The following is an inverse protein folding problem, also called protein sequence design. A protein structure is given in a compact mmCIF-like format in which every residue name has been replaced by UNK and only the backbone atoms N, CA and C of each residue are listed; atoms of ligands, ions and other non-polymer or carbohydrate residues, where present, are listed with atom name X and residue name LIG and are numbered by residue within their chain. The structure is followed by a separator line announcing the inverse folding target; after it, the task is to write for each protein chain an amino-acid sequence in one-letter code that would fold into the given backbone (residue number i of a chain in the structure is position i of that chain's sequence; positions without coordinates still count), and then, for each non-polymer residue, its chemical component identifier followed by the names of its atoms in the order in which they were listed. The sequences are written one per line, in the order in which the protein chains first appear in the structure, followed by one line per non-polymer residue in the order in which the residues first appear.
data_IF_310928466031
#
_entry.id   IF_310928466031
#
_cell.length_a   1.000
_cell.length_b   1.000
_cell.length_c   1.000
_cell.angle_alpha   90.00
_cell.angle_beta   90.00
_cell.angle_gamma   90.00
#
_symmetry.space_group_name_H-M   'P 1'
#
loop_
_entity.id
_entity.type
_entity.pdbx_description
1 polymer ?
#
# COMPACT_ATOMS: atom_id res chain seq x y z
N UNK A 1 -8.37 44.32 23.34
CA UNK A 1 -8.20 44.88 21.95
C UNK A 1 -7.49 44.07 20.86
N UNK A 2 -7.94 43.30 19.90
CA UNK A 2 -7.68 42.47 18.72
C UNK A 2 -7.31 43.91 17.76
N UNK A 3 -6.08 43.37 17.20
CA UNK A 3 -5.71 43.91 15.94
C UNK A 3 -4.34 43.50 14.94
N UNK A 4 -4.28 43.10 13.99
CA UNK A 4 -3.18 42.92 13.03
C UNK A 4 -2.94 41.53 12.82
N UNK A 5 -2.53 40.89 12.15
CA UNK A 5 -2.90 40.51 10.93
C UNK A 5 -1.92 41.09 9.72
N UNK A 6 -0.80 39.79 9.46
CA UNK A 6 -0.14 40.30 8.35
C UNK A 6 0.27 39.11 8.06
N UNK A 7 0.25 38.24 6.56
CA UNK A 7 0.72 37.41 5.83
C UNK A 7 2.56 38.18 5.80
N UNK A 8 3.23 37.30 5.67
CA UNK A 8 4.18 36.72 5.20
C UNK A 8 4.63 35.24 4.80
N UNK A 9 4.56 35.06 3.75
CA UNK A 9 5.59 33.60 3.80
C UNK A 9 6.82 34.00 3.40
N UNK A 10 7.68 32.97 4.38
CA UNK A 10 9.39 32.44 3.54
C UNK A 10 9.15 31.00 3.86
N UNK A 11 10.07 30.38 2.94
CA UNK A 11 10.37 29.17 2.20
C UNK A 11 11.38 28.37 2.65
N UNK A 12 10.99 26.62 2.98
CA UNK A 12 12.48 26.05 2.88
C UNK A 12 13.24 25.95 4.49
N UNK A 13 13.53 25.17 4.52
CA UNK A 13 14.85 25.01 5.63
C UNK A 13 14.27 24.43 6.81
N UNK A 14 13.05 23.44 7.18
CA UNK A 14 13.12 22.50 8.04
C UNK A 14 13.96 21.02 7.42
N UNK A 15 14.97 21.69 8.25
CA UNK A 15 16.00 20.44 7.85
C UNK A 15 15.39 18.67 7.83
N UNK A 16 15.29 17.81 7.08
CA UNK A 16 15.59 16.36 7.14
C UNK A 16 15.24 15.94 8.49
N UNK A 17 14.57 15.50 9.43
CA UNK A 17 14.25 14.38 9.73
C UNK A 17 14.81 13.61 8.66
N UNK A 18 15.74 12.66 8.74
CA UNK A 18 15.83 11.30 8.17
C UNK A 18 14.68 10.40 8.22
N UNK A 19 14.05 11.21 6.86
CA UNK A 19 12.51 10.34 6.78
C UNK A 19 13.33 9.11 6.28
N UNK A 20 12.80 8.11 6.99
CA UNK A 20 12.84 6.53 6.12
C UNK A 20 12.26 6.18 4.86
N UNK A 21 12.65 6.03 4.12
CA UNK A 21 12.41 6.08 2.47
C UNK A 21 11.44 6.05 2.51
N UNK A 22 10.27 7.67 2.28
CA UNK A 22 9.58 7.66 1.27
C UNK A 22 9.64 6.61 0.24
N UNK A 23 9.27 5.37 -0.18
CA UNK A 23 9.23 4.45 -1.41
C UNK A 23 8.37 5.63 -1.36
N UNK A 24 7.80 5.95 -3.40
CA UNK A 24 6.62 6.51 -4.00
C UNK A 24 5.48 4.80 -3.97
N UNK A 25 4.56 5.45 -3.21
CA UNK A 25 3.54 4.46 -2.89
C UNK A 25 2.65 4.24 -4.08
N UNK A 26 2.94 3.49 -4.78
CA UNK A 26 2.06 3.38 -5.98
C UNK A 26 0.71 3.16 -5.53
N UNK A 27 -0.43 4.54 -5.79
CA UNK A 27 -1.56 4.24 -6.32
C UNK A 27 -2.03 5.14 -5.04
N UNK A 28 -2.42 6.26 -5.60
CA UNK A 28 -3.24 7.71 -4.89
C UNK A 28 -4.40 7.68 -4.51
N UNK A 29 -4.96 6.32 -4.18
CA UNK A 29 -6.44 5.79 -4.03
C UNK A 29 -5.89 5.20 -2.48
N UNK A 30 -6.72 5.83 -0.81
CA UNK A 30 -6.41 4.98 0.25
C UNK A 30 -6.69 3.50 0.56
N UNK A 31 -7.32 3.21 -0.68
CA UNK A 31 -7.20 1.76 -0.85
C UNK A 31 -6.72 1.04 -0.07
N UNK A 32 -6.68 -0.41 0.65
CA UNK A 32 -5.49 -1.40 0.84
C UNK A 32 -5.50 -2.32 -0.60
N UNK A 33 -4.32 -2.67 -0.32
CA UNK A 33 -3.84 -3.61 -1.72
C UNK A 33 -4.88 -4.73 -1.82
N UNK A 34 -4.55 -4.97 -2.97
CA UNK A 34 -5.99 -6.20 -2.96
C UNK A 34 -5.50 -7.62 -2.54
N UNK A 35 -4.35 -8.00 -1.95
CA UNK A 35 -3.95 -8.63 -0.95
C UNK A 35 -3.74 -8.51 0.32
N UNK A 36 -4.64 -7.64 0.81
CA UNK A 36 -4.73 -7.26 1.77
C UNK A 36 -5.37 -8.38 2.72
N UNK A 37 -4.52 -9.01 4.17
CA UNK A 37 -4.84 -9.97 5.10
C UNK A 37 -6.37 -10.31 5.29
N UNK A 38 -7.02 -8.39 5.31
CA UNK A 38 -8.67 -8.82 5.08
C UNK A 38 -9.43 -9.17 4.00
N UNK A 39 -9.00 -8.96 2.80
CA UNK A 39 -9.74 -9.92 1.42
C UNK A 39 -9.74 -10.83 1.92
N UNK A 40 -10.44 -11.03 2.61
CA UNK A 40 -11.13 -13.30 2.48
C UNK A 40 -11.31 -13.42 1.27
N UNK A 41 -12.31 -12.69 0.33
CA UNK A 41 -12.32 -13.11 -1.26
C UNK A 41 -11.00 -13.40 -2.05
N UNK A 42 -10.02 -13.02 -1.69
CA UNK A 42 -8.75 -12.82 -2.47
C UNK A 42 -8.29 -13.96 -2.24
N UNK A 43 -7.75 -13.87 -0.77
CA UNK A 43 -7.54 -15.26 0.10
C UNK A 43 -7.90 -16.58 -0.53
N UNK A 44 -9.77 -16.39 -0.73
CA UNK A 44 -10.14 -18.08 -0.93
C UNK A 44 -9.24 -18.02 -2.37
N UNK A 45 -9.44 -17.40 -3.50
CA UNK A 45 -9.69 -17.66 -5.20
C UNK A 45 -7.96 -18.07 -4.84
N UNK A 46 -6.72 -17.75 -3.83
CA UNK A 46 -5.67 -18.14 -3.79
C UNK A 46 -5.58 -19.60 -3.62
N UNK A 47 -6.39 -19.99 -2.46
CA UNK A 47 -6.20 -21.76 -1.99
C UNK A 47 -6.81 -22.34 -3.14
N UNK A 48 -7.91 -21.54 -3.92
CA UNK A 48 -8.38 -22.62 -4.67
C UNK A 48 -7.63 -22.83 -5.91
N UNK A 49 -7.11 -21.54 -6.23
CA UNK A 49 -5.55 -21.59 -7.15
C UNK A 49 -4.42 -22.81 -6.76
N UNK A 50 -3.75 -22.74 -6.28
CA UNK A 50 -3.08 -23.21 -5.42
C UNK A 50 -3.16 -24.48 -5.13
N UNK A 51 -4.57 -25.36 -5.17
CA UNK A 51 -5.14 -26.75 -5.02
C UNK A 51 -5.37 -27.53 -6.34
N UNK A 52 -5.46 -26.53 -7.73
CA UNK A 52 -5.81 -26.87 -8.70
C UNK A 52 -4.36 -26.84 -9.32
N UNK A 53 -3.57 -25.96 -8.93
CA UNK A 53 -1.88 -26.35 -9.46
C UNK A 53 -1.25 -27.62 -9.04
N UNK A 54 -1.52 -28.03 -7.81
CA UNK A 54 -0.83 -29.27 -6.84
C UNK A 54 -1.72 -30.27 -7.48
N UNK A 55 -2.96 -30.09 -7.99
CA UNK A 55 -3.49 -31.32 -8.84
C UNK A 55 -3.47 -31.00 -10.17
N UNK A 56 -2.92 -30.51 -10.94
CA UNK A 56 -2.21 -30.47 -12.08
C UNK A 56 -0.61 -31.04 -12.15
N UNK A 57 -0.03 -30.40 -11.33
CA UNK A 57 1.11 -30.96 -11.15
C UNK A 57 1.37 -32.35 -11.18
N UNK A 58 0.52 -32.97 -9.51
CA UNK A 58 0.45 -34.33 -9.28
C UNK A 58 0.20 -34.95 -10.47
N UNK A 59 -1.22 -34.97 -11.25
CA UNK A 59 -1.44 -35.57 -12.47
C UNK A 59 -0.52 -35.68 -13.97
N UNK A 60 0.18 -34.56 -14.27
CA UNK A 60 1.44 -34.70 -14.71
C UNK A 60 2.62 -35.53 -14.61
N UNK A 61 2.79 -35.67 -13.19
CA UNK A 61 3.85 -36.71 -12.65
C UNK A 61 3.41 -37.83 -12.43
N UNK A 62 2.08 -38.34 -12.65
CA UNK A 62 1.89 -39.86 -12.27
C UNK A 62 1.93 -40.21 -13.92
#
# INVERSE_FOLDING_TARGET
MSKRKYMVAEPGNRASAPGAAAKPRAGDDGAPPVWHKDNRGFWFVVCVAASLVFALIYTALR
#
